data_IF_769415387366
#
_entry.id   IF_769415387366
#
_cell.length_a   1.000
_cell.length_b   1.000
_cell.length_c   1.000
_cell.angle_alpha   90.00
_cell.angle_beta   90.00
_cell.angle_gamma   90.00
#
_symmetry.space_group_name_H-M   'P 1'
#
loop_
_entity.id
_entity.type
_entity.pdbx_description
1 polymer ?
#
# COMPACT_ATOMS: atom_id res chain seq x y z
N UNK A 1 14.97 20.42 1.33
CA UNK A 1 15.24 18.64 1.49
C UNK A 1 15.15 18.47 3.02
N UNK A 2 13.90 18.02 3.85
CA UNK A 2 13.45 17.55 4.94
C UNK A 2 13.94 16.31 5.07
N UNK A 3 15.09 16.03 5.82
CA UNK A 3 15.31 14.16 6.18
C UNK A 3 14.33 14.11 7.26
N UNK A 4 13.36 12.88 7.02
CA UNK A 4 12.93 12.09 7.74
C UNK A 4 13.51 11.65 9.07
N UNK A 5 14.22 12.06 9.91
CA UNK A 5 15.24 11.72 11.19
C UNK A 5 14.41 10.92 12.18
N UNK A 6 13.24 10.98 12.36
CA UNK A 6 12.13 10.58 13.52
C UNK A 6 12.12 8.48 13.38
N UNK A 7 11.80 8.15 12.41
CA UNK A 7 10.88 7.04 12.34
C UNK A 7 12.00 5.60 13.01
N UNK A 8 13.10 6.09 13.05
CA UNK A 8 13.99 5.12 13.86
C UNK A 8 13.87 4.35 15.13
N UNK A 9 13.32 5.04 15.81
CA UNK A 9 13.08 5.15 17.93
C UNK A 9 11.96 5.01 17.74
N UNK A 10 10.67 5.29 16.75
CA UNK A 10 9.26 4.65 17.20
C UNK A 10 9.54 2.74 16.97
N UNK A 11 10.16 2.80 15.75
CA UNK A 11 10.08 1.44 14.77
C UNK A 11 10.30 0.28 15.52
N UNK A 12 11.82 0.55 16.64
CA UNK A 12 12.33 0.03 17.25
C UNK A 12 11.75 -0.17 18.38
N UNK A 13 10.96 0.88 18.73
CA UNK A 13 9.86 0.44 19.73
C UNK A 13 8.84 -0.16 19.33
N UNK A 14 8.15 0.13 18.61
CA UNK A 14 7.76 -1.04 18.24
C UNK A 14 7.28 -2.46 17.76
N UNK A 15 8.71 -2.55 17.63
CA UNK A 15 9.46 -4.29 17.23
C UNK A 15 10.08 -4.86 19.08
N UNK A 16 10.29 -3.75 19.89
CA UNK A 16 10.35 -4.21 21.50
C UNK A 16 9.53 -4.36 21.99
N UNK A 17 7.70 -4.10 21.27
CA UNK A 17 6.80 -4.14 22.14
C UNK A 17 5.77 -4.66 21.35
N UNK A 18 6.39 -5.79 19.88
CA UNK A 18 5.28 -6.47 19.44
C UNK A 18 3.87 -7.45 20.01
N UNK A 19 4.52 -7.77 21.59
CA UNK A 19 4.20 -8.48 22.36
C UNK A 19 2.52 -7.43 22.78
N UNK A 20 2.69 -6.34 22.89
CA UNK A 20 1.52 -5.42 23.25
C UNK A 20 0.68 -5.15 21.81
N UNK A 21 1.15 -5.84 20.73
CA UNK A 21 0.29 -5.58 19.44
C UNK A 21 -0.71 -6.59 19.04
N UNK A 22 -1.90 -5.83 19.71
CA UNK A 22 -3.12 -7.58 19.57
C UNK A 22 -2.95 -7.91 18.65
N UNK A 23 -3.28 -9.36 18.03
CA UNK A 23 -3.70 -10.03 16.82
C UNK A 23 -4.83 -9.75 16.50
N UNK A 24 -4.92 -9.73 15.18
CA UNK A 24 -5.83 -9.25 14.29
C UNK A 24 -6.92 -10.76 14.12
N UNK A 25 -7.65 -11.04 14.45
CA UNK A 25 -8.67 -12.38 14.43
C UNK A 25 -8.85 -12.07 13.03
N UNK A 26 -8.74 -13.65 12.53
CA UNK A 26 -9.33 -13.60 11.30
C UNK A 26 -10.51 -13.48 10.56
N UNK A 27 -11.69 -13.21 10.72
CA UNK A 27 -12.85 -13.05 11.05
C UNK A 27 -12.82 -11.84 10.67
N UNK A 28 -12.07 -10.61 11.27
CA UNK A 28 -11.63 -9.00 10.89
C UNK A 28 -10.56 -8.71 9.54
N UNK A 29 -10.00 -9.93 9.07
CA UNK A 29 -9.25 -9.64 8.08
C UNK A 29 -10.69 -10.19 7.09
N UNK A 30 -11.22 -11.27 6.64
CA UNK A 30 -12.45 -11.56 6.00
C UNK A 30 -12.96 -10.26 5.96
N UNK A 31 -13.34 -9.49 7.27
CA UNK A 31 -14.64 -8.36 6.90
C UNK A 31 -13.96 -7.20 5.64
N UNK A 32 -12.42 -7.00 5.83
CA UNK A 32 -11.62 -6.28 5.03
C UNK A 32 -11.36 -6.43 3.83
N UNK A 33 -10.97 -7.87 3.63
CA UNK A 33 -11.22 -8.24 2.08
C UNK A 33 -12.41 -8.28 1.23
N UNK A 34 -13.85 -8.42 1.93
CA UNK A 34 -14.80 -8.33 1.44
C UNK A 34 -15.56 -7.14 1.08
N UNK A 35 -15.25 -6.14 2.17
CA UNK A 35 -15.28 -4.36 2.06
C UNK A 35 -14.63 -4.04 0.83
N UNK A 36 -12.75 -4.82 0.78
CA UNK A 36 -12.50 -4.52 -0.56
C UNK A 36 -12.99 -4.52 -1.82
N UNK A 37 -13.72 -5.85 -2.18
CA UNK A 37 -14.27 -6.59 -3.17
C UNK A 37 -15.60 -5.63 -3.24
N UNK A 38 -16.25 -5.25 -2.36
CA UNK A 38 -17.39 -4.14 -2.48
C UNK A 38 -17.33 -3.47 -3.37
N UNK A 39 -16.46 -2.27 -2.72
CA UNK A 39 -15.34 -1.41 -3.09
C UNK A 39 -14.83 -1.27 -4.57
N UNK A 40 -14.21 -2.81 -4.77
CA UNK A 40 -13.52 -2.97 -6.17
C UNK A 40 -14.90 -2.65 -7.44
N UNK A 41 -15.92 -3.41 -6.93
CA UNK A 41 -17.12 -3.59 -7.52
C UNK A 41 -17.69 -2.60 -7.88
N UNK A 42 -18.11 -1.74 -6.76
CA UNK A 42 -18.42 -0.61 -6.81
C UNK A 42 -17.70 0.88 -7.85
N UNK A 43 -16.65 0.95 -7.56
CA UNK A 43 -15.72 1.51 -8.67
C UNK A 43 -15.72 0.84 -9.95
N UNK A 44 -15.86 -0.07 -10.47
CA UNK A 44 -16.12 -0.65 -11.63
C UNK A 44 -17.57 -0.04 -12.06
N UNK A 45 -18.88 0.25 -11.44
CA UNK A 45 -19.97 0.02 -11.73
C UNK A 45 -19.60 1.55 -12.01
N UNK A 46 -18.81 2.79 -11.37
CA UNK A 46 -18.82 3.84 -11.25
C UNK A 46 -17.99 3.99 -12.83
N UNK A 47 -16.86 3.12 -13.19
CA UNK A 47 -16.06 3.86 -14.43
C UNK A 47 -17.38 3.38 -15.56
N UNK A 48 -18.18 2.24 -15.08
CA UNK A 48 -19.10 1.72 -16.53
C UNK A 48 -19.96 2.54 -16.95
N UNK A 49 -20.15 3.03 -15.50
CA UNK A 49 -21.90 3.45 -15.71
C UNK A 49 -22.16 4.62 -16.84
N UNK A 50 -21.00 5.79 -16.48
CA UNK A 50 -21.22 6.89 -17.20
C UNK A 50 -20.56 6.51 -19.05
N UNK A 51 -20.20 5.75 -19.35
CA UNK A 51 -19.76 5.49 -20.92
C UNK A 51 -19.56 4.46 -21.45
N UNK A 52 -20.98 3.63 -21.92
CA UNK A 52 -20.86 2.83 -22.78
C UNK A 52 -20.09 2.84 -24.24
N UNK A 53 -19.46 4.45 -24.28
CA UNK A 53 -18.62 4.50 -25.58
C UNK A 53 -17.29 5.32 -25.34
N UNK A 54 -17.05 5.43 -23.77
CA UNK A 54 -15.92 5.70 -23.05
C UNK A 54 -14.45 5.26 -24.17
N UNK A 55 -14.02 6.26 -24.74
CA UNK A 55 -12.88 5.61 -25.67
C UNK A 55 -11.60 6.23 -24.31
N UNK A 56 -10.70 4.67 -24.60
CA UNK A 56 -9.50 4.23 -23.34
C UNK A 56 -8.57 5.16 -23.03
N UNK A 57 -8.64 6.54 -23.26
CA UNK A 57 -7.75 7.86 -22.76
C UNK A 57 -8.83 7.88 -20.94
N UNK A 58 -10.09 8.38 -21.70
CA UNK A 58 -10.91 8.38 -20.67
C UNK A 58 -11.18 7.56 -19.66
N UNK A 59 -11.56 6.38 -20.00
CA UNK A 59 -11.26 5.35 -18.34
C UNK A 59 -10.01 5.29 -17.82
N UNK A 60 -8.75 5.46 -18.54
CA UNK A 60 -7.21 5.35 -17.67
C UNK A 60 -7.42 7.10 -16.73
N UNK A 61 -7.59 8.30 -17.38
CA UNK A 61 -7.94 9.21 -16.49
C UNK A 61 -8.68 8.93 -15.53
N UNK A 62 -10.39 8.55 -15.42
CA UNK A 62 -11.07 7.97 -14.71
C UNK A 62 -10.74 7.35 -13.31
N UNK A 63 -9.77 5.91 -13.76
CA UNK A 63 -9.13 5.02 -12.74
C UNK A 63 -8.13 5.57 -11.72
N UNK A 64 -7.25 6.34 -12.54
CA UNK A 64 -6.39 7.59 -12.17
C UNK A 64 -6.50 8.75 -11.18
N UNK A 65 -8.41 8.71 -10.87
CA UNK A 65 -9.07 9.85 -10.24
C UNK A 65 -10.18 8.67 -9.27
N UNK A 66 -10.42 7.10 -9.37
CA UNK A 66 -11.15 6.76 -8.11
C UNK A 66 -10.61 7.05 -6.79
N UNK A 67 -11.33 7.25 -6.15
CA UNK A 67 -10.60 7.50 -4.69
C UNK A 67 -10.25 6.14 -3.78
N UNK A 68 -10.89 5.40 -4.35
CA UNK A 68 -9.95 3.91 -4.21
C UNK A 68 -8.31 3.76 -3.98
N UNK A 69 -8.11 4.21 -5.72
CA UNK A 69 -6.43 3.83 -6.19
C UNK A 69 -5.91 6.09 -5.93
N UNK A 70 -6.57 6.75 -6.35
CA UNK A 70 -5.95 8.10 -6.04
C UNK A 70 -4.36 8.13 -4.82
N UNK A 71 -4.50 7.74 -4.02
CA UNK A 71 -3.05 7.89 -2.67
C UNK A 71 -2.06 7.02 -2.80
N UNK A 72 -2.20 5.80 -3.89
CA UNK A 72 -1.32 5.28 -4.78
C UNK A 72 -0.69 5.58 -5.94
N UNK A 73 -1.37 6.71 -6.62
CA UNK A 73 -1.20 7.03 -7.89
C UNK A 73 -0.08 8.78 -7.67
N UNK A 74 -0.55 9.48 -6.64
CA UNK A 74 -0.26 11.02 -6.39
C UNK A 74 1.15 10.19 -6.01
N UNK A 75 2.18 12.33 -6.47
CA UNK A 75 3.48 11.42 -5.93
C UNK A 75 3.70 11.83 -4.48
N UNK A 76 2.60 11.89 -3.95
CA UNK A 76 2.78 12.47 -2.27
C UNK A 76 2.09 11.63 -1.49
N UNK A 77 3.23 10.32 -1.37
CA UNK A 77 1.73 9.76 -0.25
C UNK A 77 1.85 10.42 0.93
N UNK A 78 0.48 10.23 1.32
CA UNK A 78 0.23 10.76 2.07
C UNK A 78 -0.04 9.85 3.70
N UNK A 79 0.15 10.33 4.63
CA UNK A 79 0.79 9.43 5.81
C UNK A 79 -1.06 8.66 6.05
N UNK A 80 -2.04 9.61 5.81
CA UNK A 80 -3.29 9.12 6.07
C UNK A 80 -4.26 9.04 5.08
N UNK A 81 -4.53 8.19 4.10
CA UNK A 81 -6.12 7.55 3.39
C UNK A 81 -6.78 9.01 3.53
N UNK A 82 -7.14 9.99 2.41
CA UNK A 82 -8.43 10.86 3.03
C UNK A 82 -10.19 10.18 2.58
N UNK A 83 -9.52 8.80 1.89
CA UNK A 83 -10.30 8.09 1.25
C UNK A 83 -10.90 6.90 2.30
N UNK A 84 -12.14 6.44 2.47
CA UNK A 84 -12.30 5.13 3.41
C UNK A 84 -11.94 3.85 2.66
N UNK A 85 -12.06 4.08 1.04
CA UNK A 85 -11.92 3.11 0.11
C UNK A 85 -10.21 3.05 0.29
N UNK A 86 -9.66 4.00 0.10
CA UNK A 86 -8.12 3.76 -0.04
C UNK A 86 -7.83 3.34 1.01
N UNK A 87 -7.82 3.36 2.49
CA UNK A 87 -7.86 3.03 3.61
C UNK A 87 -8.02 1.20 3.87
N UNK A 88 -9.54 0.67 3.52
CA UNK A 88 -9.38 -0.45 3.48
C UNK A 88 -8.63 -0.96 2.48
N UNK A 89 -8.15 -0.45 1.26
CA UNK A 89 -7.18 -1.22 -0.05
C UNK A 89 -5.61 -1.11 1.16
N UNK A 90 -5.46 -0.32 1.60
CA UNK A 90 -4.32 0.06 2.45
C UNK A 90 -4.31 -1.32 3.30
N UNK A 91 -5.09 -1.22 4.53
CA UNK A 91 -5.60 -2.52 5.68
C UNK A 91 -5.32 -3.51 4.92
N UNK A 92 -6.17 -4.24 3.97
CA UNK A 92 -5.92 -5.20 2.84
C UNK A 92 -4.49 -5.64 2.82
N UNK A 93 -4.05 -4.81 1.91
CA UNK A 93 -2.40 -4.63 1.70
C UNK A 93 -1.50 -5.32 3.12
N UNK A 94 -1.33 -4.45 3.98
CA UNK A 94 -1.09 -4.62 4.99
C UNK A 94 -1.07 -6.36 5.60
N UNK A 95 -2.27 -6.50 5.39
CA UNK A 95 -2.89 -8.16 5.90
C UNK A 95 -2.33 -9.53 4.97
N UNK A 96 -2.48 -9.17 3.77
CA UNK A 96 -2.24 -10.35 2.50
C UNK A 96 -2.16 -9.11 1.44
N UNK A 97 -0.94 -8.99 1.08
CA UNK A 97 -0.50 -8.03 -0.31
C UNK A 97 -1.07 -8.75 -1.73
N UNK A 98 -0.75 -10.35 -2.09
CA UNK A 98 -0.95 -10.78 -2.73
C UNK A 98 -2.79 -11.39 -3.00
N UNK A 99 -3.45 -11.61 -1.98
CA UNK A 99 -4.90 -11.61 -2.11
C UNK A 99 -5.25 -10.35 -2.72
N UNK A 100 -5.17 -8.91 -1.53
CA UNK A 100 -5.40 -7.66 -2.05
C UNK A 100 -4.97 -7.33 -3.86
N UNK A 101 -3.86 -7.39 -4.17
CA UNK A 101 -3.49 -7.28 -5.35
C UNK A 101 -4.82 -8.30 -6.18
N UNK A 102 -4.61 -9.38 -6.19
CA UNK A 102 -6.08 -10.70 -6.63
C UNK A 102 -7.31 -10.43 -6.97
N UNK A 103 -7.68 -9.63 -6.07
CA UNK A 103 -9.37 -8.75 -5.68
C UNK A 103 -9.34 -7.59 -6.61
N UNK A 104 -7.93 -6.80 -6.67
CA UNK A 104 -8.22 -5.95 -7.47
C UNK A 104 -8.29 -6.06 -8.80
N UNK A 105 -7.17 -7.21 -8.88
CA UNK A 105 -6.88 -7.68 -10.27
C UNK A 105 -8.41 -8.12 -11.41
N UNK A 106 -9.13 -9.04 -10.62
CA UNK A 106 -10.25 -9.53 -10.51
C UNK A 106 -11.49 -8.59 -10.68
N UNK A 107 -11.81 -7.99 -10.06
CA UNK A 107 -12.69 -7.02 -10.01
C UNK A 107 -12.87 -5.50 -10.58
N UNK A 108 -11.28 -4.81 -11.00
CA UNK A 108 -11.71 -4.13 -11.53
C UNK A 108 -10.48 -4.00 -12.64
N UNK A 109 -9.17 -4.26 -12.34
CA UNK A 109 -7.94 -4.16 -13.60
C UNK A 109 -7.93 -4.71 -14.71
N UNK A 110 -9.26 -6.50 -14.64
CA UNK A 110 -8.75 -7.09 -15.21
C UNK A 110 -9.88 -6.78 -16.42
N UNK A 111 -11.16 -6.19 -15.91
CA UNK A 111 -12.10 -5.64 -16.70
C UNK A 111 -12.13 -4.74 -17.36
N UNK A 112 -11.05 -3.58 -17.10
CA UNK A 112 -10.39 -2.48 -17.71
C UNK A 112 -9.43 -2.58 -18.95
N UNK A 113 -8.60 -4.05 -18.70
CA UNK A 113 -7.94 -4.28 -19.86
C UNK A 113 -8.47 -5.22 -20.73
N UNK A 114 -9.66 -5.29 -20.47
CA UNK A 114 -11.08 -6.15 -21.64
C UNK A 114 -11.66 -5.35 -22.41
N UNK A 115 -11.95 -3.80 -21.48
CA UNK A 115 -12.44 -2.45 -22.18
C UNK A 115 -11.22 -1.93 -23.26
N UNK A 116 -10.34 -1.98 -22.70
CA UNK A 116 -9.06 -1.47 -23.56
C UNK A 116 -8.32 -2.10 -24.04
N UNK A 117 -8.43 -3.62 -24.54
CA UNK A 117 -7.89 -4.55 -25.55
C UNK A 117 -7.65 -3.92 -27.24
N UNK A 118 -8.73 -3.56 -27.44
CA UNK A 118 -8.58 -3.11 -29.00
C UNK A 118 -7.29 -1.70 -29.08
N UNK A 119 -6.83 -1.10 -27.98
CA UNK A 119 -6.14 -0.08 -27.80
C UNK A 119 -4.84 -0.61 -27.08
N UNK A 120 -3.79 -0.74 -27.99
CA UNK A 120 -2.10 -1.20 -27.02
C UNK A 120 -1.77 -0.36 -26.39
N UNK A 121 -2.13 0.47 -27.06
CA UNK A 121 -1.34 1.95 -26.37
C UNK A 121 -2.05 2.09 -24.53
N UNK A 122 -3.43 1.89 -24.62
CA UNK A 122 -4.23 2.27 -23.54
C UNK A 122 -3.79 1.40 -22.52
N UNK A 123 -3.29 -0.22 -23.22
CA UNK A 123 -3.39 -1.47 -22.14
C UNK A 123 -2.02 -1.34 -21.80
N UNK A 124 -1.24 -1.10 -22.85
CA UNK A 124 0.42 -0.37 -21.93
C UNK A 124 0.32 0.33 -20.35
N UNK A 125 -0.40 1.71 -20.85
CA UNK A 125 -0.81 2.84 -19.78
C UNK A 125 -1.16 1.85 -18.47
N UNK A 126 -2.15 1.05 -18.52
CA UNK A 126 -2.89 0.55 -17.66
C UNK A 126 -2.22 -0.31 -16.78
N UNK A 127 -1.38 -0.69 -17.92
CA UNK A 127 -0.03 -1.72 -16.86
C UNK A 127 1.03 -0.98 -16.07
N UNK A 128 1.46 -0.16 -16.60
CA UNK A 128 2.15 1.17 -16.18
C UNK A 128 1.08 1.66 -14.58
N UNK A 129 0.13 1.92 -14.93
CA UNK A 129 -0.63 2.25 -13.56
C UNK A 129 -0.92 1.59 -12.55
N UNK A 130 -0.89 -0.13 -13.20
CA UNK A 130 -0.92 -1.12 -12.29
C UNK A 130 0.14 -1.50 -11.21
N UNK A 131 1.35 -1.38 -12.10
CA UNK A 131 2.85 -1.20 -11.35
C UNK A 131 2.75 -0.18 -10.59
N UNK A 132 2.52 1.00 -10.89
CA UNK A 132 2.59 2.32 -9.51
C UNK A 132 1.86 1.68 -8.48
N UNK A 133 0.72 0.91 -8.52
CA UNK A 133 0.24 0.64 -7.41
C UNK A 133 0.27 -0.21 -6.53
N UNK A 134 0.81 -1.17 -7.35
CA UNK A 134 1.85 -2.53 -6.77
C UNK A 134 3.06 -2.01 -5.94
N UNK A 135 3.65 -1.03 -6.84
CA UNK A 135 5.07 -0.66 -5.99
C UNK A 135 4.75 0.15 -4.45
N UNK A 136 3.68 0.90 -4.80
CA UNK A 136 3.18 1.93 -3.57
C UNK A 136 2.60 1.13 -2.59
N UNK A 137 2.10 -0.05 -2.85
CA UNK A 137 1.06 -1.14 -1.93
C UNK A 137 2.71 -1.89 -0.82
N UNK A 138 4.00 -2.61 -1.96
CA UNK A 138 4.46 -3.20 -1.55
C UNK A 138 5.76 -2.29 -0.40
N UNK A 139 5.97 -0.70 -0.69
CA UNK A 139 6.61 0.19 -0.21
C UNK A 139 5.78 0.13 1.26
N UNK A 140 4.80 0.82 1.15
CA UNK A 140 3.38 0.54 2.65
C UNK A 140 3.94 -0.48 2.85
N UNK A 141 3.49 -2.07 2.51
CA UNK A 141 3.93 -2.87 3.21
C UNK A 141 5.39 -3.36 4.15
N UNK A 142 6.34 -3.11 3.16
CA UNK A 142 7.48 -3.34 3.92
C UNK A 142 8.43 -2.06 4.60
N UNK A 143 7.80 -1.04 4.48
CA UNK A 143 7.88 0.24 5.66
C UNK A 143 7.31 -0.79 6.99
N UNK A 144 5.96 -1.19 7.07
CA UNK A 144 5.46 -1.94 7.92
C UNK A 144 6.17 -3.41 8.42
N UNK A 145 6.78 -4.04 7.70
CA UNK A 145 7.28 -5.27 7.42
C UNK A 145 8.45 -5.82 7.95
N UNK A 146 9.46 -4.77 7.56
CA UNK A 146 10.91 -5.28 7.65
C UNK A 146 11.57 -6.02 9.12
N UNK A 147 11.92 -6.94 9.34
CA UNK A 147 12.71 -7.44 9.80
C UNK A 147 14.30 -6.47 10.05
N UNK A 148 14.64 -6.13 10.71
CA UNK A 148 16.22 -5.75 11.61
C UNK A 148 17.22 -6.44 11.23
N UNK A 149 17.86 -6.81 10.26
CA UNK A 149 19.19 -7.60 10.47
C UNK A 149 20.27 -6.56 11.56
N UNK A 150 20.35 -7.22 12.39
CA UNK A 150 21.32 -6.87 13.34
C UNK A 150 23.02 -6.49 12.58
N UNK A 151 23.02 -5.57 11.90
CA UNK A 151 24.49 -5.39 11.59
C UNK A 151 25.16 -4.51 12.60
N UNK A 152 25.62 -4.96 13.85
CA UNK A 152 26.17 -4.48 14.72
C UNK A 152 27.62 -5.64 14.48
N UNK A 153 28.80 -4.42 13.77
CA UNK A 153 29.83 -4.70 14.38
C UNK A 153 30.54 -3.15 14.51
N UNK A 154 31.27 -2.61 15.75
CA UNK A 154 32.00 -1.74 15.92
C UNK A 154 31.64 -0.46 16.46
N UNK A 155 31.78 -0.24 17.75
CA UNK A 155 32.47 0.87 18.71
C UNK A 155 33.26 -0.08 19.71
N UNK A 156 34.43 0.45 19.30
CA UNK A 156 35.62 0.25 19.84
C UNK A 156 35.27 0.89 21.06
N UNK A 157 35.51 0.96 22.09
CA UNK A 157 36.56 1.57 23.18
C UNK A 157 35.63 2.84 23.54
N UNK A 158 35.66 2.64 25.02
CA UNK A 158 36.02 3.74 25.91
C UNK A 158 36.24 3.31 27.52
N UNK A 159 37.44 2.67 27.91
CA UNK A 159 38.29 2.42 29.11
C UNK A 159 38.28 3.53 29.59
N UNK A 160 37.46 3.75 30.80
CA UNK A 160 37.80 4.79 32.02
C UNK A 160 38.23 4.16 32.61
N UNK A 161 39.06 3.88 33.66
CA UNK A 161 40.04 3.75 35.13
C UNK A 161 39.55 5.22 35.31
N UNK A 162 39.84 5.60 36.07
CA UNK A 162 40.73 5.30 37.85
C UNK A 162 40.23 5.93 38.68
N UNK A 163 40.94 6.11 39.78
CA UNK A 163 40.63 5.24 41.27
C UNK A 163 40.41 5.32 42.67
N UNK A 164 41.08 4.40 43.48
CA UNK A 164 41.41 5.31 44.65
C UNK A 164 40.59 5.57 46.10
N UNK A 165 40.18 4.75 46.98
CA UNK A 165 40.19 5.08 48.26
C UNK A 165 39.83 6.47 49.21
N UNK A 166 39.21 5.01 50.36
CA UNK A 166 39.50 5.31 51.43
C UNK A 166 38.87 4.35 52.43
#
# INVERSE_FOLDING_TARGET
MLACAGSGKVREFLCQNRQLIPQVPAESKLKIFRLLRDYAVEAWADLSGDHQDACGPQLLQKMAELPLLVPFLQPQSLAIPVSVKARVLKMAALYDLPLAMQLLDEELLSRARHSLAASTSSSARLDELTEKIRSELISNAEEEAAPIVAGHPGVHGLAFGVPASA
#
